data_IF_778172307225
#
_entry.id   IF_778172307225
#
_cell.length_a   1.000
_cell.length_b   1.000
_cell.length_c   1.000
_cell.angle_alpha   90.00
_cell.angle_beta   90.00
_cell.angle_gamma   90.00
#
_symmetry.space_group_name_H-M   'P 1'
#
loop_
_entity.id
_entity.type
_entity.pdbx_description
1 polymer ?
#
# COMPACT_ATOMS: atom_id res chain seq x y z
N UNK A 1 28.71 -2.87 -7.09
CA UNK A 1 28.32 -2.34 -8.12
C UNK A 1 29.25 -2.91 -8.94
N UNK A 2 30.26 -3.35 -9.28
CA UNK A 2 31.99 -3.92 -10.32
C UNK A 2 31.00 -5.70 -10.53
N UNK A 3 30.23 -6.35 -9.45
CA UNK A 3 29.76 -7.70 -10.01
C UNK A 3 28.71 -8.07 -10.87
N UNK A 4 27.91 -6.77 -10.64
CA UNK A 4 26.07 -6.44 -11.24
C UNK A 4 26.27 -6.16 -12.64
N UNK A 5 28.11 -4.82 -12.65
CA UNK A 5 28.04 -4.21 -13.77
C UNK A 5 28.61 -5.20 -14.84
N UNK A 6 29.49 -6.47 -14.41
CA UNK A 6 29.58 -7.66 -15.15
C UNK A 6 28.92 -8.14 -16.01
N UNK A 7 27.86 -8.90 -14.97
CA UNK A 7 26.54 -9.64 -14.97
C UNK A 7 25.85 -8.91 -16.15
N UNK A 8 25.57 -7.23 -15.98
CA UNK A 8 24.28 -6.77 -16.91
C UNK A 8 25.37 -6.82 -18.01
N UNK A 9 26.43 -6.60 -18.51
CA UNK A 9 27.14 -6.87 -19.78
C UNK A 9 27.47 -7.70 -20.27
N UNK A 10 27.11 -8.89 -19.80
CA UNK A 10 27.57 -10.21 -20.23
C UNK A 10 26.24 -10.77 -20.23
N UNK A 11 24.85 -10.46 -20.06
CA UNK A 11 23.91 -10.65 -20.14
C UNK A 11 22.75 -10.11 -21.01
N UNK A 12 23.05 -8.40 -21.59
CA UNK A 12 22.53 -7.94 -21.64
C UNK A 12 23.36 -7.18 -23.18
N UNK A 13 22.18 -5.93 -23.93
CA UNK A 13 23.15 -5.10 -24.99
C UNK A 13 22.47 -3.85 -24.06
N UNK A 14 23.22 -2.78 -24.81
CA UNK A 14 22.41 -1.67 -24.55
C UNK A 14 20.92 -1.30 -24.76
N UNK A 15 20.13 -0.52 -24.24
CA UNK A 15 18.67 -0.73 -24.26
C UNK A 15 17.75 -1.90 -24.40
N UNK A 16 18.13 -3.28 -23.64
CA UNK A 16 17.72 -4.11 -23.21
C UNK A 16 17.00 -3.14 -21.73
N UNK A 17 15.94 -4.71 -21.35
CA UNK A 17 15.17 -4.42 -19.95
C UNK A 17 16.21 -5.49 -18.91
N UNK A 18 16.33 -4.96 -18.19
CA UNK A 18 16.91 -5.14 -16.74
C UNK A 18 15.80 -5.38 -15.40
N UNK A 19 15.40 -6.42 -15.25
CA UNK A 19 14.41 -6.72 -14.03
C UNK A 19 15.35 -6.93 -12.72
N UNK A 20 14.79 -6.22 -11.72
CA UNK A 20 14.99 -6.67 -10.12
C UNK A 20 13.52 -6.85 -9.31
N UNK A 21 13.13 -8.06 -9.01
CA UNK A 21 12.05 -8.16 -7.71
C UNK A 21 12.64 -7.28 -6.70
N UNK A 22 13.14 -7.67 -6.77
CA UNK A 22 14.15 -7.42 -4.62
C UNK A 22 14.75 -6.60 -4.28
N UNK A 23 14.76 -5.26 -5.33
CA UNK A 23 15.86 -4.57 -5.54
C UNK A 23 16.92 -4.02 -4.43
N UNK A 24 16.10 -3.97 -2.88
CA UNK A 24 16.68 -3.22 -2.00
C UNK A 24 16.89 -2.09 -1.91
N UNK A 25 18.49 -1.89 -2.04
CA UNK A 25 18.77 -0.44 -2.22
C UNK A 25 18.87 -0.07 -4.00
N UNK A 26 18.68 -0.87 -4.59
CA UNK A 26 18.62 -0.55 -6.12
C UNK A 26 19.88 -0.39 -7.02
N UNK A 27 20.84 -1.32 -6.60
CA UNK A 27 21.89 -1.41 -6.86
C UNK A 27 22.35 -1.79 -8.48
N UNK A 28 21.22 -2.84 -8.71
CA UNK A 28 21.14 -3.62 -9.94
C UNK A 28 20.63 -2.18 -11.31
N UNK A 29 19.43 -1.64 -10.28
CA UNK A 29 19.17 -0.65 -11.57
C UNK A 29 19.80 0.61 -11.42
N UNK A 30 20.83 1.20 -10.37
CA UNK A 30 21.77 2.29 -10.68
C UNK A 30 22.66 1.78 -12.23
N UNK A 31 23.17 0.08 -11.95
CA UNK A 31 23.73 0.22 -12.70
C UNK A 31 23.25 0.09 -14.42
N UNK A 32 21.98 -0.62 -14.16
CA UNK A 32 21.43 -0.55 -15.41
C UNK A 32 21.01 0.74 -16.22
N UNK A 33 20.62 1.77 -15.39
CA UNK A 33 21.00 3.36 -15.41
C UNK A 33 22.11 3.82 -16.46
N UNK A 34 22.99 3.50 -15.71
CA UNK A 34 24.64 4.05 -15.97
C UNK A 34 25.27 3.15 -17.60
N UNK A 35 24.70 2.36 -17.56
CA UNK A 35 25.45 1.67 -18.67
C UNK A 35 24.30 1.62 -19.99
N UNK A 36 23.19 2.55 -19.54
CA UNK A 36 22.30 2.66 -20.72
C UNK A 36 21.18 1.55 -20.95
N UNK A 37 20.27 0.81 -20.12
CA UNK A 37 19.87 -0.51 -19.99
C UNK A 37 18.60 0.27 -19.83
N UNK A 38 17.43 0.35 -19.98
CA UNK A 38 16.02 0.21 -19.54
C UNK A 38 16.27 -0.79 -18.17
N UNK A 39 15.32 -0.20 -17.13
CA UNK A 39 15.41 -1.23 -16.04
C UNK A 39 13.74 -1.19 -15.42
N UNK A 40 13.35 -2.10 -14.83
CA UNK A 40 12.39 -2.10 -13.53
C UNK A 40 12.61 -3.16 -12.43
N UNK A 41 12.51 -1.85 -11.43
CA UNK A 41 12.58 -2.60 -9.81
C UNK A 41 11.73 -2.59 -9.36
N UNK A 42 11.39 -3.73 -8.37
CA UNK A 42 10.36 -3.97 -7.39
C UNK A 42 10.57 -4.58 -5.85
N UNK A 43 10.38 -3.67 -4.84
CA UNK A 43 10.59 -4.08 -3.11
C UNK A 43 9.32 -3.82 -2.53
N UNK A 44 8.80 -5.09 -1.37
CA UNK A 44 8.35 -4.55 -0.89
C UNK A 44 8.19 -3.49 0.14
N UNK A 45 9.70 -3.54 0.87
CA UNK A 45 9.68 -2.55 1.31
C UNK A 45 9.94 -0.58 1.50
N UNK A 46 9.05 -0.05 2.09
CA UNK A 46 9.05 1.66 1.52
C UNK A 46 10.23 2.18 1.37
N UNK A 47 11.18 1.80 2.57
CA UNK A 47 12.75 2.29 2.87
C UNK A 47 13.38 1.34 1.69
N UNK A 48 13.35 0.34 1.38
CA UNK A 48 14.19 0.28 -0.07
C UNK A 48 13.52 0.95 -1.09
N UNK A 49 12.38 0.84 -1.78
CA UNK A 49 12.27 2.13 -2.74
C UNK A 49 12.41 3.73 -2.41
N UNK A 50 12.40 3.75 -1.31
CA UNK A 50 12.90 5.36 -0.80
C UNK A 50 14.71 5.36 -1.35
N UNK A 51 15.22 4.26 -1.36
CA UNK A 51 16.68 4.62 -1.32
C UNK A 51 17.18 4.25 -2.65
N UNK A 52 16.48 3.17 -3.35
CA UNK A 52 16.49 3.38 -4.54
C UNK A 52 16.48 4.43 -5.35
N UNK A 53 14.94 5.23 -5.01
CA UNK A 53 14.94 6.43 -5.65
C UNK A 53 15.52 7.74 -5.84
N UNK A 54 16.14 7.43 -4.25
CA UNK A 54 17.57 8.63 -3.86
C UNK A 54 18.56 7.84 -5.09
N UNK A 55 19.18 6.98 -4.91
CA UNK A 55 20.39 6.57 -5.42
C UNK A 55 20.33 6.82 -7.11
N UNK A 56 19.13 6.38 -7.74
CA UNK A 56 19.14 6.64 -9.15
C UNK A 56 18.80 8.24 -9.39
N UNK A 57 18.13 9.22 -8.47
CA UNK A 57 17.83 10.33 -8.80
C UNK A 57 19.36 11.26 -8.70
N UNK A 58 20.26 10.81 -7.77
CA UNK A 58 22.03 10.53 -7.58
C UNK A 58 22.46 10.59 -9.01
N UNK A 59 22.43 10.21 -9.95
CA UNK A 59 22.77 10.04 -10.94
C UNK A 59 22.67 10.91 -12.12
N UNK A 60 24.17 11.72 -12.55
CA UNK A 60 24.00 12.53 -13.58
C UNK A 60 22.93 12.08 -14.95
N UNK A 61 22.46 12.79 -15.23
CA UNK A 61 21.57 11.94 -16.60
C UNK A 61 20.68 11.21 -16.40
N UNK A 62 20.11 10.72 -15.49
CA UNK A 62 19.27 9.75 -15.38
C UNK A 62 17.82 9.90 -15.87
N UNK A 63 17.39 8.90 -16.39
CA UNK A 63 16.27 9.47 -17.41
C UNK A 63 14.89 9.58 -17.10
N UNK A 64 13.99 10.40 -17.10
CA UNK A 64 12.76 10.19 -15.95
C UNK A 64 12.39 8.67 -15.94
N UNK A 65 11.81 8.37 -14.58
CA UNK A 65 11.37 7.19 -14.16
C UNK A 65 9.76 7.38 -13.55
N UNK A 66 9.33 6.02 -13.38
CA UNK A 66 8.11 6.27 -12.57
C UNK A 66 8.31 5.69 -11.13
N UNK A 67 7.53 6.32 -10.00
CA UNK A 67 7.59 5.04 -9.28
C UNK A 67 5.93 4.64 -8.62
N UNK A 68 5.74 3.48 -8.60
CA UNK A 68 4.31 3.15 -8.40
C UNK A 68 3.88 2.33 -7.35
N UNK A 69 3.29 2.33 -6.65
CA UNK A 69 2.64 1.86 -5.85
C UNK A 69 1.66 0.80 -6.12
N UNK A 70 1.15 -0.55 -5.96
CA UNK A 70 -0.24 -1.11 -6.18
C UNK A 70 -0.98 -1.01 -5.15
N UNK A 71 -0.76 -0.55 -4.10
CA UNK A 71 -1.84 -0.58 -3.12
C UNK A 71 -2.45 0.89 -2.93
N UNK A 72 -1.62 2.04 -4.30
CA UNK A 72 -2.24 3.68 -4.55
C UNK A 72 -3.29 3.30 -4.94
N UNK A 73 -3.08 1.91 -6.28
CA UNK A 73 -3.69 2.02 -7.77
C UNK A 73 -5.18 1.11 -7.03
N UNK A 74 -5.35 0.67 -5.76
CA UNK A 74 -6.91 -0.25 -5.45
C UNK A 74 -7.08 1.04 -4.77
N UNK A 75 -6.58 2.05 -3.99
CA UNK A 75 -7.16 3.03 -2.95
C UNK A 75 -7.84 3.74 -3.77
N UNK A 76 -7.35 4.49 -5.25
CA UNK A 76 -7.06 5.38 -6.29
C UNK A 76 -8.71 4.89 -7.14
N UNK A 77 -8.75 3.64 -7.14
CA UNK A 77 -9.58 2.82 -8.31
C UNK A 77 -11.21 3.08 -7.22
N UNK A 78 -11.00 2.96 -6.01
CA UNK A 78 -12.08 2.97 -4.92
C UNK A 78 -12.54 4.52 -4.45
N UNK A 79 -11.93 5.60 -4.66
CA UNK A 79 -11.60 6.86 -4.67
C UNK A 79 -12.49 7.19 -5.95
N UNK A 80 -11.70 7.05 -6.85
CA UNK A 80 -12.67 7.26 -8.26
C UNK A 80 -14.38 6.58 -8.10
N UNK A 81 -14.44 5.38 -7.87
CA UNK A 81 -15.55 4.75 -7.64
C UNK A 81 -16.63 5.81 -6.94
N UNK A 82 -16.06 5.40 -5.57
CA UNK A 82 -17.45 6.62 -4.45
C UNK A 82 -17.46 7.97 -4.73
N UNK A 83 -16.16 8.84 -5.75
CA UNK A 83 -16.46 10.12 -5.90
C UNK A 83 -17.38 10.30 -7.13
N UNK A 84 -17.59 9.45 -8.03
CA UNK A 84 -18.49 9.94 -9.72
C UNK A 84 -19.80 9.57 -9.51
N UNK A 85 -20.11 8.66 -8.33
CA UNK A 85 -21.59 8.56 -8.19
C UNK A 85 -22.11 9.28 -7.16
N UNK A 86 -22.43 10.38 -7.37
CA UNK A 86 -22.78 11.20 -6.71
C UNK A 86 -24.98 11.27 -6.18
N UNK A 87 -25.69 10.08 -6.57
CA UNK A 87 -26.66 10.00 -6.19
C UNK A 87 -27.19 9.15 -5.17
N UNK A 88 -26.03 7.78 -4.81
CA UNK A 88 -26.23 6.48 -4.34
C UNK A 88 -25.46 6.44 -3.48
N UNK A 89 -24.97 7.25 -2.37
CA UNK A 89 -23.92 7.06 -1.52
C UNK A 89 -23.47 6.23 -0.71
N UNK A 90 -24.41 4.57 -0.46
CA UNK A 90 -24.21 3.54 0.58
C UNK A 90 -23.95 2.84 -0.30
N UNK A 91 -24.16 2.77 -1.84
CA UNK A 91 -23.81 1.41 -2.66
C UNK A 91 -21.95 1.64 -2.59
N UNK A 92 -21.46 2.19 -3.26
CA UNK A 92 -19.99 2.67 -3.40
C UNK A 92 -19.46 2.09 -2.05
N UNK A 93 -19.77 2.67 -0.70
CA UNK A 93 -19.39 2.33 0.40
C UNK A 93 -18.92 1.16 1.21
N UNK A 94 -20.29 0.04 0.78
CA UNK A 94 -20.89 -1.36 0.89
C UNK A 94 -20.00 -2.02 0.04
N UNK A 95 -19.56 -1.76 -1.29
CA UNK A 95 -18.79 -2.36 -1.80
C UNK A 95 -17.89 -2.53 -1.78
N UNK A 96 -16.99 -1.33 -1.40
CA UNK A 96 -15.42 -1.41 -0.70
C UNK A 96 -15.02 -2.09 0.75
N UNK A 97 -16.39 -2.16 1.64
CA UNK A 97 -15.98 -2.70 2.76
C UNK A 97 -15.73 -4.24 1.88
N UNK A 98 -17.34 -4.57 1.45
CA UNK A 98 -16.78 -5.89 1.06
C UNK A 98 -16.03 -6.32 0.53
N UNK A 99 -15.28 -5.76 -0.04
CA UNK A 99 -14.14 -6.12 -0.90
C UNK A 99 -12.88 -6.14 -0.06
N UNK A 100 -12.94 -5.27 0.82
CA UNK A 100 -11.58 -4.99 1.83
C UNK A 100 -11.71 -6.76 2.84
N UNK A 101 -13.21 -6.48 3.39
CA UNK A 101 -13.03 -7.93 3.79
C UNK A 101 -13.02 -9.29 3.36
N UNK A 102 -13.63 -9.09 1.84
CA UNK A 102 -13.08 -10.54 1.12
C UNK A 102 -11.17 -10.55 0.99
N UNK A 103 -10.74 -9.62 0.64
CA UNK A 103 -9.36 -9.44 1.10
C UNK A 103 -8.68 -10.12 2.32
N UNK A 104 -9.16 -9.43 3.34
CA UNK A 104 -8.47 -9.70 4.60
C UNK A 104 -9.13 -11.20 4.89
N UNK A 105 -10.27 -11.52 4.48
CA UNK A 105 -10.57 -12.80 4.66
C UNK A 105 -11.38 -12.87 6.00
N UNK A 106 -12.49 -11.86 6.17
CA UNK A 106 -13.38 -12.00 7.27
C UNK A 106 -14.52 -12.04 6.77
N UNK A 107 -16.00 -12.42 7.52
CA UNK A 107 -17.06 -12.45 7.42
C UNK A 107 -17.22 -10.88 7.59
N UNK A 108 -18.42 -10.94 7.04
CA UNK A 108 -19.22 -9.19 7.04
C UNK A 108 -20.06 -9.41 8.48
N UNK A 109 -19.88 -8.43 9.09
CA UNK A 109 -20.92 -8.09 10.25
C UNK A 109 -21.73 -6.94 10.02
N UNK A 110 -23.08 -7.43 10.22
CA UNK A 110 -24.23 -6.28 9.96
C UNK A 110 -25.01 -5.85 11.33
N UNK A 111 -25.32 -4.70 11.67
CA UNK A 111 -26.18 -3.71 12.84
C UNK A 111 -24.98 -3.48 13.50
N UNK A 112 -23.70 -2.80 13.46
CA UNK A 112 -22.62 -2.34 14.22
C UNK A 112 -22.46 -1.50 13.44
N UNK A 113 -21.83 0.28 13.91
CA UNK A 113 -21.59 1.42 13.39
C UNK A 113 -20.34 1.50 12.96
N UNK A 114 -19.31 0.96 13.50
CA UNK A 114 -17.78 1.39 13.44
C UNK A 114 -17.32 -0.57 13.22
N UNK A 115 -17.90 -1.38 13.34
CA UNK A 115 -17.33 -2.57 12.96
C UNK A 115 -18.44 -3.52 12.02
N UNK A 116 -17.39 -3.85 11.25
CA UNK A 116 -17.47 -3.95 9.55
C UNK A 116 -17.44 -5.68 9.36
N UNK A 117 -16.36 -6.11 10.36
CA UNK A 117 -16.19 -7.75 9.91
C UNK A 117 -16.22 -8.40 11.41
N UNK A 118 -15.92 -9.69 11.18
CA UNK A 118 -15.04 -10.79 11.58
C UNK A 118 -14.46 -11.51 10.90
N UNK A 119 -13.11 -11.74 12.23
CA UNK A 119 -12.30 -13.37 11.50
C UNK A 119 -11.71 -13.75 12.76
N UNK A 120 -12.25 -15.38 13.13
CA UNK A 120 -12.78 -15.60 13.96
C UNK A 120 -12.85 -15.32 15.48
N UNK A 121 -12.47 -14.72 16.36
CA UNK A 121 -12.48 -13.86 17.58
C UNK A 121 -12.49 -12.58 17.40
N UNK A 122 -12.13 -12.18 16.45
CA UNK A 122 -11.18 -10.76 16.07
C UNK A 122 -12.74 -10.27 15.77
N UNK A 123 -13.01 -8.59 15.86
CA UNK A 123 -13.60 -7.88 15.16
C UNK A 123 -13.00 -7.01 14.34
N UNK A 124 -13.19 -6.18 13.08
CA UNK A 124 -12.60 -5.61 12.01
C UNK A 124 -13.29 -4.28 12.14
N UNK A 125 -12.77 -2.95 12.21
CA UNK A 125 -13.21 -1.90 11.58
C UNK A 125 -12.21 -1.88 10.57
N UNK A 126 -12.91 -1.12 9.30
CA UNK A 126 -12.02 -0.65 8.05
C UNK A 126 -12.36 0.80 8.07
N UNK A 127 -11.40 1.80 7.97
CA UNK A 127 -11.33 2.83 7.77
C UNK A 127 -11.83 3.55 6.27
N UNK A 128 -12.22 4.59 6.02
CA UNK A 128 -12.38 5.40 5.16
C UNK A 128 -11.34 4.76 3.88
N UNK A 129 -11.59 5.05 2.81
CA UNK A 129 -10.54 5.30 1.68
C UNK A 129 -9.66 6.28 1.02
N UNK A 130 -11.06 7.79 1.53
CA UNK A 130 -10.21 8.73 1.28
C UNK A 130 -10.02 9.81 2.63
N UNK A 131 -9.57 9.07 3.62
CA UNK A 131 -9.37 9.69 4.94
C UNK A 131 -8.13 9.09 6.00
N UNK A 132 -7.39 9.36 6.54
CA UNK A 132 -6.72 8.51 7.41
C UNK A 132 -7.56 8.09 8.70
N UNK A 133 -7.45 6.88 9.01
CA UNK A 133 -7.90 6.76 10.27
C UNK A 133 -7.46 7.47 11.54
N UNK A 134 -8.67 7.93 12.24
CA UNK A 134 -8.36 9.24 13.50
C UNK A 134 -8.57 8.05 14.76
N UNK A 135 -7.63 8.67 15.74
CA UNK A 135 -7.57 8.26 17.05
C UNK A 135 -9.08 7.82 17.67
N UNK A 136 -9.61 9.15 17.19
CA UNK A 136 -11.13 8.98 17.63
C UNK A 136 -11.76 8.17 16.97
N UNK A 137 -11.93 7.61 16.19
CA UNK A 137 -12.49 6.51 15.37
C UNK A 137 -12.06 5.27 15.94
N UNK A 138 -10.31 5.03 16.54
CA UNK A 138 -10.05 3.83 16.84
C UNK A 138 -10.93 4.01 18.33
N UNK A 139 -11.29 4.74 19.08
CA UNK A 139 -11.54 4.81 20.28
C UNK A 139 -13.17 4.24 20.58
N UNK A 140 -14.01 4.69 19.35
CA UNK A 140 -15.56 4.39 19.00
C UNK A 140 -15.37 2.77 18.77
N UNK A 141 -14.39 2.32 17.62
CA UNK A 141 -14.36 1.01 17.08
C UNK A 141 -13.76 0.08 18.61
N UNK A 142 -13.08 0.23 19.44
CA UNK A 142 -12.82 -0.06 20.45
C UNK A 142 -14.39 -0.35 21.73
N UNK A 143 -14.53 0.69 21.88
CA UNK A 143 -15.82 0.80 22.82
C UNK A 143 -17.08 -0.04 22.56
N UNK A 144 -17.14 0.09 20.63
CA UNK A 144 -18.20 -0.70 20.28
C UNK A 144 -17.70 -2.32 20.55
N UNK A 145 -16.45 -2.73 20.75
CA UNK A 145 -15.78 -3.61 20.47
C UNK A 145 -16.08 -4.63 22.06
N UNK A 146 -15.83 -3.95 23.14
CA UNK A 146 -16.07 -3.40 24.35
C UNK A 146 -17.60 -4.47 24.90
N UNK A 147 -18.38 -3.51 24.25
CA UNK A 147 -20.25 -3.80 24.19
C UNK A 147 -20.77 -5.03 23.45
N UNK A 148 -20.10 -5.24 22.56
CA UNK A 148 -20.00 -6.58 21.65
C UNK A 148 -19.25 -7.81 22.91
N UNK A 149 -18.72 -7.17 23.79
CA UNK A 149 -18.15 -8.67 24.63
C UNK A 149 -16.89 -9.22 23.84
N UNK A 150 -16.37 -8.53 23.31
CA UNK A 150 -15.24 -9.21 22.58
C UNK A 150 -13.86 -8.46 23.33
N UNK A 151 -12.81 -8.70 22.90
CA UNK A 151 -11.16 -8.08 23.89
C UNK A 151 -10.06 -7.69 22.45
N UNK A 152 -10.60 -8.19 21.24
CA UNK A 152 -10.05 -8.05 19.99
C UNK A 152 -10.16 -7.31 19.02
N UNK A 153 -9.65 -6.50 18.77
CA UNK A 153 -9.77 -5.60 17.28
C UNK A 153 -8.78 -5.64 16.39
N UNK A 154 -9.40 -5.84 15.34
CA UNK A 154 -8.56 -5.51 14.22
C UNK A 154 -8.77 -3.77 13.31
N UNK A 155 -7.72 -3.21 13.24
CA UNK A 155 -7.82 -2.02 12.29
C UNK A 155 -6.96 -1.85 11.11
N UNK A 156 -8.16 -1.89 10.06
CA UNK A 156 -7.85 -2.02 8.63
C UNK A 156 -7.77 -0.27 7.91
N UNK A 157 -6.44 0.24 7.75
CA UNK A 157 -6.74 1.79 6.99
C UNK A 157 -5.91 1.93 5.83
N UNK A 158 -5.87 2.42 5.15
CA UNK A 158 -4.64 3.43 4.03
C UNK A 158 -3.86 3.67 4.74
N UNK A 159 -3.97 5.35 5.51
CA UNK A 159 -3.49 6.37 6.17
C UNK A 159 -3.56 6.09 7.27
N UNK A 160 -2.89 6.84 8.84
CA UNK A 160 -3.23 6.65 9.99
C UNK A 160 -2.71 8.13 10.48
N UNK A 161 -3.78 8.86 10.90
CA UNK A 161 -3.02 10.26 11.79
C UNK A 161 -1.81 10.15 12.38
N UNK A 162 -1.20 11.36 12.05
CA UNK A 162 -0.02 11.47 12.51
C UNK A 162 0.00 11.14 13.95
N UNK A 163 1.42 11.04 14.39
CA UNK A 163 1.52 10.66 16.02
C UNK A 163 0.53 9.44 16.87
N UNK A 164 -0.17 8.77 15.93
CA UNK A 164 -0.92 7.41 16.37
C UNK A 164 -0.38 6.26 16.78
N UNK A 165 0.49 6.33 16.73
CA UNK A 165 1.76 4.90 16.83
C UNK A 165 2.50 5.40 17.85
N UNK A 166 2.48 6.40 18.46
CA UNK A 166 2.89 7.02 19.80
C UNK A 166 2.18 6.05 21.44
N UNK A 167 0.92 6.21 20.56
CA UNK A 167 -0.43 6.34 21.54
C UNK A 167 -1.62 4.78 21.89
N UNK A 168 -0.99 3.97 20.79
CA UNK A 168 -1.98 3.03 20.65
C UNK A 168 -0.61 1.56 20.86
#
# INVERSE_FOLDING_TARGET
>A
ENIIERIIKASSNEGDLVADFFCGSGTTGAVAEKLGRRWIMADLGRFAIHTTRKRLLGIEGCKPFEVQNLGKYERQYWQGVTFKKRSDEQIPLYEYIQFILKLYKAEPLAGMLHLHGRKGKRLVHIGAVDAPVTFAEIQEAIAETKKAGQDSLDILGWEWEMGLHDVV
#
